data_IF_728278819013
#
_entry.id   IF_728278819013
#
_cell.length_a   1.000
_cell.length_b   1.000
_cell.length_c   1.000
_cell.angle_alpha   90.00
_cell.angle_beta   90.00
_cell.angle_gamma   90.00
#
_symmetry.space_group_name_H-M   'P 1'
#
loop_
_entity.id
_entity.type
_entity.pdbx_description
1 polymer ?
#
# COMPACT_ATOMS: atom_id res chain seq x y z
N UNK A 1 44.27 25.98 -11.28
CA UNK A 1 43.94 24.87 -10.76
C UNK A 1 42.68 24.55 -10.37
N UNK A 2 41.75 24.15 -11.60
CA UNK A 2 40.23 23.98 -10.80
C UNK A 2 39.98 23.03 -9.88
N UNK A 3 39.90 23.39 -8.64
CA UNK A 3 39.19 22.52 -7.46
C UNK A 3 37.84 22.34 -7.50
N UNK A 4 37.34 21.35 -8.18
CA UNK A 4 35.55 21.38 -8.28
C UNK A 4 35.52 20.42 -6.75
N UNK A 5 34.77 21.76 -6.07
CA UNK A 5 34.56 21.26 -4.52
C UNK A 5 32.83 20.38 -5.11
N UNK A 6 33.08 19.27 -5.36
CA UNK A 6 31.77 18.59 -5.55
C UNK A 6 30.87 19.03 -3.83
N UNK A 7 29.75 19.48 -4.47
CA UNK A 7 28.55 19.82 -3.69
C UNK A 7 28.23 18.44 -2.63
N UNK A 8 28.82 18.51 -1.18
CA UNK A 8 28.51 17.59 -0.46
C UNK A 8 27.08 17.94 0.14
N UNK A 9 26.06 19.20 -0.25
CA UNK A 9 25.07 19.72 0.41
C UNK A 9 24.00 19.09 0.13
N UNK A 10 24.16 18.98 -1.06
CA UNK A 10 22.93 18.17 -2.07
C UNK A 10 22.90 16.81 -1.88
N UNK A 11 23.68 15.98 -1.15
CA UNK A 11 23.94 14.23 -1.09
C UNK A 11 23.30 14.74 0.88
N UNK A 12 23.47 15.41 1.34
CA UNK A 12 22.82 15.74 3.16
C UNK A 12 21.24 15.87 2.53
N UNK A 13 21.38 17.10 1.96
CA UNK A 13 19.91 16.94 1.99
C UNK A 13 18.95 15.81 1.18
N UNK A 14 19.30 15.30 0.44
CA UNK A 14 18.89 13.87 -0.27
C UNK A 14 18.18 12.68 1.07
N UNK A 15 19.56 12.37 1.90
CA UNK A 15 19.83 11.79 3.09
C UNK A 15 19.08 12.39 4.14
N UNK A 16 18.74 13.38 4.39
CA UNK A 16 18.02 14.20 5.12
C UNK A 16 16.25 13.75 5.19
N UNK A 17 15.86 14.21 4.05
CA UNK A 17 14.64 13.85 3.55
C UNK A 17 14.15 12.50 3.16
N UNK A 18 15.32 11.07 2.47
CA UNK A 18 15.18 9.91 2.76
C UNK A 18 15.03 9.27 4.00
N UNK A 19 15.86 9.99 4.96
CA UNK A 19 15.21 9.30 6.47
C UNK A 19 13.95 10.27 7.33
N UNK A 20 13.67 11.06 6.99
CA UNK A 20 12.28 11.95 7.60
C UNK A 20 11.07 11.10 6.61
N UNK A 21 11.05 10.46 5.80
CA UNK A 21 10.52 9.62 5.00
C UNK A 21 10.43 8.20 5.24
N UNK A 22 11.08 7.60 5.73
CA UNK A 22 11.80 6.49 6.40
C UNK A 22 10.74 6.58 8.11
N UNK A 23 11.14 7.48 8.23
CA UNK A 23 10.90 7.74 9.67
C UNK A 23 9.16 8.38 9.93
N UNK A 24 8.79 8.19 9.03
CA UNK A 24 6.79 8.87 8.77
C UNK A 24 6.58 7.32 9.07
N UNK A 25 5.52 6.97 9.82
CA UNK A 25 5.12 5.34 9.97
C UNK A 25 3.93 5.30 9.03
N UNK A 26 3.19 6.05 7.82
CA UNK A 26 2.42 6.21 7.27
C UNK A 26 2.92 5.90 5.41
N UNK A 27 4.01 6.45 5.45
CA UNK A 27 4.76 6.59 4.40
C UNK A 27 5.03 5.27 3.67
N UNK A 28 5.60 4.11 3.69
CA UNK A 28 5.46 3.19 3.20
C UNK A 28 4.30 2.57 2.79
N UNK A 29 3.08 2.04 3.62
CA UNK A 29 1.52 1.90 3.50
C UNK A 29 1.34 2.74 2.37
N UNK A 30 1.08 4.20 2.18
CA UNK A 30 0.71 5.24 1.54
C UNK A 30 1.43 4.50 -0.09
N UNK A 31 2.55 4.76 0.29
CA UNK A 31 3.61 4.29 -1.42
C UNK A 31 3.21 3.52 -1.90
N UNK A 32 2.75 2.00 -1.25
CA UNK A 32 2.33 0.56 -1.63
C UNK A 32 1.26 0.96 -2.35
N UNK A 33 0.25 1.62 -1.62
CA UNK A 33 -1.18 1.42 -1.76
C UNK A 33 -1.19 2.34 -3.25
N UNK A 34 -0.53 3.80 -3.31
CA UNK A 34 -0.62 4.19 -4.42
C UNK A 34 0.15 3.59 -5.38
N UNK A 35 1.35 3.03 -5.57
CA UNK A 35 1.86 2.38 -6.77
C UNK A 35 0.90 0.87 -7.06
N UNK A 36 0.29 0.49 -6.50
CA UNK A 36 -0.53 -1.07 -6.46
C UNK A 36 -2.04 -0.50 -7.56
N UNK A 37 -2.13 0.34 -7.17
CA UNK A 37 -3.74 1.05 -7.57
C UNK A 37 -3.47 1.78 -9.42
N UNK A 38 -1.95 2.39 -9.30
CA UNK A 38 -1.17 2.69 -10.10
C UNK A 38 -1.10 1.80 -11.51
N UNK A 39 -0.68 0.39 -11.07
CA UNK A 39 -0.62 -0.49 -11.84
C UNK A 39 -1.55 -1.06 -12.18
N UNK A 40 -2.75 -1.27 -11.19
CA UNK A 40 -3.66 -2.01 -11.43
C UNK A 40 -4.41 -1.02 -12.78
N UNK A 41 -4.18 0.53 -12.59
CA UNK A 41 -4.71 1.15 -13.74
C UNK A 41 -4.48 1.23 -15.20
N UNK A 42 -3.11 0.97 -14.98
CA UNK A 42 -2.28 0.07 -16.52
C UNK A 42 -2.87 -0.73 -17.01
N UNK A 43 -3.46 -1.83 -16.14
CA UNK A 43 -3.32 -3.26 -17.07
C UNK A 43 -4.93 -3.88 -16.78
N UNK A 44 -5.45 -3.22 -15.94
CA UNK A 44 -6.97 -3.70 -15.99
C UNK A 44 -7.99 -3.15 -16.75
N UNK A 45 -9.09 -3.58 -17.43
CA UNK A 45 -10.06 -2.47 -17.37
C UNK A 45 -11.01 -1.88 -16.39
N UNK A 46 -11.62 -0.98 -16.70
CA UNK A 46 -12.32 0.06 -15.80
C UNK A 46 -13.10 -0.65 -14.57
N UNK A 47 -13.77 -2.11 -15.58
CA UNK A 47 -14.65 -3.06 -14.86
C UNK A 47 -14.07 -3.75 -13.50
N UNK A 48 -12.70 -4.11 -13.87
CA UNK A 48 -12.25 -5.10 -13.39
C UNK A 48 -11.67 -4.15 -12.26
N UNK A 49 -10.62 -2.76 -12.36
CA UNK A 49 -10.62 -1.58 -11.67
C UNK A 49 -11.41 -1.86 -10.49
N UNK A 50 -12.81 -1.53 -11.15
CA UNK A 50 -14.18 -1.41 -9.91
C UNK A 50 -14.40 -2.29 -9.35
N UNK A 51 -13.88 -3.35 -9.47
CA UNK A 51 -14.19 -4.66 -9.11
C UNK A 51 -13.58 -4.52 -7.97
N UNK A 52 -11.80 -4.88 -8.16
CA UNK A 52 -10.63 -4.51 -7.22
C UNK A 52 -11.26 -3.65 -6.14
N UNK A 53 -11.53 -2.27 -6.11
CA UNK A 53 -11.54 -0.97 -5.36
C UNK A 53 -12.71 -1.71 -4.28
N UNK A 54 -13.95 -2.76 -4.73
CA UNK A 54 -15.20 -2.86 -4.23
C UNK A 54 -14.48 -4.28 -3.18
N UNK A 55 -13.77 -4.77 -4.00
CA UNK A 55 -12.95 -5.78 -3.23
C UNK A 55 -12.52 -5.67 -1.60
N UNK A 56 -11.26 -4.28 -2.04
CA UNK A 56 -10.42 -3.57 -1.18
C UNK A 56 -11.79 -3.22 -0.06
N UNK A 57 -12.90 -2.74 -0.22
CA UNK A 57 -13.80 -1.98 0.41
C UNK A 57 -14.94 -3.52 1.28
N UNK A 58 -15.04 -4.33 0.58
CA UNK A 58 -15.50 -5.13 1.25
C UNK A 58 -14.18 -6.00 2.38
N UNK A 59 -13.17 -5.78 2.21
CA UNK A 59 -11.67 -6.44 2.88
C UNK A 59 -12.18 -5.70 4.16
N UNK A 60 -11.99 -4.36 4.11
CA UNK A 60 -11.75 -3.44 4.59
C UNK A 60 -12.97 -3.11 5.87
N UNK A 61 -13.99 -3.72 5.51
CA UNK A 61 -15.36 -4.14 6.57
C UNK A 61 -14.97 -5.27 7.43
N UNK A 62 -14.54 -6.34 6.86
CA UNK A 62 -14.48 -7.97 7.18
C UNK A 62 -13.29 -7.78 8.02
N UNK A 63 -12.25 -6.84 7.87
CA UNK A 63 -11.01 -6.75 9.42
C UNK A 63 -11.72 -5.98 10.15
N UNK A 64 -11.34 -6.31 11.55
CA UNK A 64 -11.34 -5.78 13.03
C UNK A 64 -10.64 -4.20 12.55
N UNK A 65 -11.06 -3.23 13.35
CA UNK A 65 -10.65 -1.67 12.78
C UNK A 65 -9.05 -1.81 13.49
N UNK A 66 -9.25 -2.35 14.50
CA UNK A 66 -7.31 -2.77 15.35
C UNK A 66 -6.94 -3.59 14.89
N UNK A 67 -7.47 -4.29 13.49
CA UNK A 67 -6.36 -5.53 12.93
C UNK A 67 -5.09 -5.52 12.83
N UNK A 68 -4.12 -6.61 13.53
CA UNK A 68 -2.66 -6.84 13.62
C UNK A 68 -2.15 -7.66 12.85
N UNK A 69 -1.85 -7.45 11.39
CA UNK A 69 -1.41 -8.40 10.38
C UNK A 69 -0.09 -9.20 11.24
N UNK A 70 0.55 -8.95 11.96
CA UNK A 70 1.58 -9.51 12.81
C UNK A 70 1.22 -10.53 14.08
N UNK A 71 -0.07 -9.97 14.37
CA UNK A 71 -0.90 -10.88 15.74
C UNK A 71 -1.99 -11.76 15.31
N UNK A 72 -2.70 -11.15 13.86
CA UNK A 72 -3.93 -12.13 14.13
C UNK A 72 -4.10 -12.53 12.48
N UNK A 73 -4.46 -13.73 12.17
CA UNK A 73 -4.62 -13.72 10.98
C UNK A 73 -5.92 -13.40 10.59
N UNK A 74 -6.15 -13.17 8.82
CA UNK A 74 -7.13 -12.77 8.41
C UNK A 74 -8.40 -14.04 8.96
N UNK A 75 -9.94 -13.07 9.12
CA UNK A 75 -11.41 -13.52 9.15
C UNK A 75 -11.71 -14.64 8.12
N UNK A 76 -11.99 -15.84 7.95
CA UNK A 76 -12.28 -17.07 7.25
C UNK A 76 -13.10 -16.02 5.95
N UNK A 77 -14.36 -15.07 6.57
CA UNK A 77 -14.69 -14.39 4.98
C UNK A 77 -13.80 -13.59 4.69
N UNK A 78 -13.24 -13.19 4.96
CA UNK A 78 -11.70 -12.38 4.25
C UNK A 78 -10.79 -13.04 3.86
N UNK A 79 -10.25 -14.25 4.06
CA UNK A 79 -9.61 -14.95 3.18
C UNK A 79 -10.23 -15.57 1.89
N UNK A 80 -11.38 -16.11 1.99
CA UNK A 80 -12.53 -16.28 1.08
C UNK A 80 -12.04 -14.63 0.15
N UNK A 81 -12.86 -13.98 0.49
CA UNK A 81 -12.65 -12.34 -0.45
C UNK A 81 -11.36 -12.23 -0.76
N UNK A 82 -9.94 -12.51 -0.18
CA UNK A 82 -8.86 -12.91 -1.15
C UNK A 82 -9.09 -13.48 -2.08
N UNK A 83 -9.43 -14.76 -1.91
CA UNK A 83 -9.12 -15.84 -2.77
C UNK A 83 -9.41 -15.47 -3.96
N UNK A 84 -11.08 -15.44 -3.89
CA UNK A 84 -11.65 -14.23 -4.82
C UNK A 84 -11.10 -13.67 -5.66
N UNK A 85 -10.26 -12.40 -5.21
CA UNK A 85 -9.42 -11.47 -5.56
C UNK A 85 -8.20 -11.85 -6.15
N UNK A 86 -7.76 -12.80 -6.00
CA UNK A 86 -6.61 -12.91 -6.81
C UNK A 86 -6.92 -14.18 -7.61
N UNK A 87 -8.00 -14.61 -7.45
CA UNK A 87 -8.20 -15.91 -8.98
C UNK A 87 -8.70 -14.44 -9.98
N UNK A 88 -9.11 -13.70 -9.93
CA UNK A 88 -9.31 -12.82 -10.81
C UNK A 88 -8.05 -12.05 -11.22
N UNK A 89 -7.22 -11.61 -10.22
CA UNK A 89 -6.12 -10.79 -10.57
C UNK A 89 -4.69 -12.11 -11.30
N UNK A 90 -4.92 -13.07 -11.05
CA UNK A 90 -3.99 -13.90 -11.56
C UNK A 90 -3.42 -13.89 -13.44
N UNK A 91 -3.92 -13.03 -14.06
CA UNK A 91 -3.18 -12.88 -14.72
C UNK A 91 -3.05 -11.57 -15.33
N UNK A 92 -2.20 -10.45 -13.65
CA UNK A 92 -1.76 -9.71 -13.91
C UNK A 92 -0.65 -9.92 -13.06
N UNK A 93 1.27 -9.88 -13.58
CA UNK A 93 1.97 -10.22 -12.55
C UNK A 93 2.71 -9.64 -11.61
N UNK A 94 1.84 -8.25 -11.68
CA UNK A 94 2.33 -6.98 -10.91
C UNK A 94 1.70 -6.69 -9.63
N UNK A 95 0.22 -7.51 -9.72
CA UNK A 95 -1.12 -7.71 -8.78
C UNK A 95 -1.44 -8.85 -8.22
N UNK A 96 -0.68 -10.07 -8.72
CA UNK A 96 -1.02 -11.11 -8.55
C UNK A 96 -0.34 -11.85 -7.33
N UNK A 97 -0.81 -12.15 -5.87
CA UNK A 97 -0.25 -12.74 -4.61
C UNK A 97 -0.32 -11.19 -3.86
N UNK A 98 -0.62 -10.40 -4.67
CA UNK A 98 -0.54 -9.08 -3.34
C UNK A 98 -2.18 -8.43 -2.60
N UNK A 99 -2.77 -8.71 -2.64
CA UNK A 99 -4.19 -8.63 -2.86
C UNK A 99 -4.31 -8.15 -1.05
N UNK A 100 -3.81 -9.06 -0.30
CA UNK A 100 -3.80 -8.95 1.12
C UNK A 100 -2.76 -7.87 1.88
N UNK A 101 -1.64 -7.80 1.17
CA UNK A 101 -0.63 -6.58 1.19
C UNK A 101 -1.35 -5.36 0.83
N UNK A 102 -2.14 -5.10 -0.10
CA UNK A 102 -2.71 -4.13 -0.40
C UNK A 102 -3.86 -3.51 0.29
N UNK A 103 -4.35 -4.64 1.30
CA UNK A 103 -5.30 -4.64 1.86
C UNK A 103 -5.18 -3.51 3.25
N UNK A 104 -4.13 -4.93 3.87
CA UNK A 104 -2.94 -4.44 4.49
C UNK A 104 -2.62 -2.90 4.88
N UNK A 105 -1.82 -2.43 3.43
CA UNK A 105 -1.23 -1.16 3.52
C UNK A 105 -2.44 -0.17 3.69
N UNK A 106 -3.62 -0.10 2.68
CA UNK A 106 -4.35 1.20 3.14
C UNK A 106 -5.12 0.62 4.32
N UNK A 107 -5.35 -0.24 4.85
CA UNK A 107 -5.41 0.17 6.47
C UNK A 107 -4.75 0.49 7.22
N UNK A 108 -3.31 0.28 7.13
CA UNK A 108 -2.26 1.47 8.17
C UNK A 108 -2.22 2.51 7.45
N UNK A 109 -2.43 2.93 6.15
CA UNK A 109 -2.29 4.12 5.55
C UNK A 109 -3.81 5.11 6.84
N UNK A 110 -4.95 4.43 6.62
CA UNK A 110 -6.32 4.99 6.59
C UNK A 110 -6.05 5.26 8.51
N UNK A 111 -5.64 4.28 9.04
CA UNK A 111 -5.39 4.11 10.77
C UNK A 111 -5.17 5.40 11.08
N UNK A 112 -3.85 5.73 10.59
CA UNK A 112 -2.99 7.06 10.94
C UNK A 112 -3.55 8.23 10.32
N UNK A 113 -4.12 8.29 9.36
CA UNK A 113 -4.81 9.61 8.82
C UNK A 113 -6.42 9.91 9.92
N UNK A 114 -6.46 9.17 10.60
CA UNK A 114 -7.69 9.55 11.78
C UNK A 114 -7.28 10.06 13.24
N UNK A 115 -5.50 9.08 13.76
CA UNK A 115 -5.26 9.79 14.86
C UNK A 115 -4.64 11.39 14.66
N UNK A 116 -4.36 11.58 12.97
CA UNK A 116 -4.07 13.21 13.01
C UNK A 116 -5.47 14.05 13.12
N UNK A 117 -6.27 13.68 13.13
CA UNK A 117 -8.05 14.77 13.19
C UNK A 117 -8.42 14.69 14.43
N UNK A 118 -7.91 13.75 15.40
CA UNK A 118 -8.50 14.09 16.86
C UNK A 118 -7.18 14.57 17.60
#
# INVERSE_FOLDING_TARGET
MSSSKKSSRGTSVANEFNQALQETPAFEPMRYTANYVRMAQLEMSASELQALMAGLKEAGKLLPENFDPDKESWPPEAEELNQRMEEMLKNYDNLAGCFKQFVQSAQAAGAMGVKRQQ
#
